data_IF_082210070721
#
_entry.id   IF_082210070721
#
_cell.length_a   1.000
_cell.length_b   1.000
_cell.length_c   1.000
_cell.angle_alpha   90.00
_cell.angle_beta   90.00
_cell.angle_gamma   90.00
#
_symmetry.space_group_name_H-M   'P 1'
#
loop_
_entity.id
_entity.type
_entity.pdbx_description
1 polymer ?
#
# COMPACT_ATOMS: atom_id res chain seq x y z
N UNK A 1 -18.77 1.68 8.25
CA UNK A 1 -17.83 2.06 9.03
C UNK A 1 -16.74 2.42 7.22
N UNK A 2 -16.51 3.96 7.21
CA UNK A 2 -16.10 4.41 5.55
C UNK A 2 -14.57 4.63 6.38
N UNK A 3 -13.22 4.09 5.66
CA UNK A 3 -12.20 4.84 5.78
C UNK A 3 -11.49 5.19 4.16
N UNK A 4 -10.49 6.12 4.36
CA UNK A 4 -9.79 6.33 3.08
C UNK A 4 -8.18 6.08 2.98
N UNK A 5 -7.55 5.22 2.61
CA UNK A 5 -6.05 5.14 2.45
C UNK A 5 -5.38 5.51 0.76
N UNK A 6 -4.49 5.69 0.89
CA UNK A 6 -3.67 6.10 -0.63
C UNK A 6 -2.84 5.30 -1.32
N UNK A 7 -3.17 4.44 -2.74
CA UNK A 7 -2.18 3.85 -3.08
C UNK A 7 -1.38 5.01 -4.33
N UNK A 8 -0.52 4.03 -5.05
CA UNK A 8 -0.42 4.33 -6.29
C UNK A 8 -0.31 3.06 -7.17
N UNK A 9 -0.88 3.63 -8.48
CA UNK A 9 -0.16 2.88 -9.95
C UNK A 9 0.69 3.44 -10.69
N UNK A 10 1.68 2.34 -10.63
CA UNK A 10 2.67 2.78 -11.94
C UNK A 10 2.70 2.47 -13.19
N UNK A 11 2.62 3.79 -14.07
CA UNK A 11 2.43 3.28 -15.22
C UNK A 11 3.58 3.72 -16.02
N UNK A 12 4.58 3.14 -16.13
CA UNK A 12 5.65 3.27 -16.96
C UNK A 12 7.04 3.67 -15.62
N UNK A 13 7.37 5.43 -16.52
CA UNK A 13 8.24 5.64 -16.02
C UNK A 13 7.83 6.96 -14.08
N UNK A 14 6.40 6.79 -14.43
CA UNK A 14 5.24 7.73 -13.41
C UNK A 14 4.31 6.92 -12.53
N UNK A 15 3.70 7.31 -12.08
CA UNK A 15 2.92 7.14 -10.90
C UNK A 15 1.74 7.98 -10.60
N UNK A 16 0.17 7.33 -10.54
CA UNK A 16 -0.72 8.33 -10.30
C UNK A 16 -1.42 7.66 -9.12
N UNK A 17 -1.88 8.58 -8.10
CA UNK A 17 -2.13 8.28 -6.80
C UNK A 17 -3.55 7.49 -7.03
N UNK A 18 -4.02 6.91 -6.39
CA UNK A 18 -5.31 5.68 -6.33
C UNK A 18 -5.67 6.05 -5.05
N UNK A 19 -7.48 6.37 -4.32
CA UNK A 19 -7.71 6.57 -3.43
C UNK A 19 -7.94 5.41 -2.78
N UNK A 20 -8.00 4.76 -2.39
CA UNK A 20 -8.42 3.49 -1.54
C UNK A 20 -9.96 3.60 -1.02
N UNK A 21 -11.12 3.31 -1.22
CA UNK A 21 -12.04 3.80 -0.62
C UNK A 21 -12.63 2.27 0.60
N UNK A 22 -12.49 2.05 1.81
CA UNK A 22 -13.43 1.00 2.30
C UNK A 22 -14.28 1.41 3.34
N UNK A 23 -15.56 0.57 3.06
CA UNK A 23 -16.51 0.85 3.75
C UNK A 23 -17.11 -0.72 4.62
N UNK A 24 -17.07 -1.16 5.22
CA UNK A 24 -17.50 -1.87 6.63
C UNK A 24 -19.01 -1.55 6.31
N UNK A 25 -19.97 -2.49 5.87
CA UNK A 25 -21.30 -2.48 6.47
C UNK A 25 -21.81 -3.76 6.91
N UNK A 26 -22.86 -3.98 7.51
CA UNK A 26 -23.61 -5.02 8.63
C UNK A 26 -24.02 -5.69 7.11
N UNK A 27 -24.30 -7.46 7.49
CA UNK A 27 -25.33 -7.87 6.38
C UNK A 27 -24.79 -8.33 5.35
N UNK A 28 -23.43 -9.30 5.39
CA UNK A 28 -23.02 -10.06 4.49
C UNK A 28 -22.05 -10.60 5.04
N UNK A 29 -21.04 -11.56 4.17
CA UNK A 29 -20.08 -11.69 4.05
C UNK A 29 -19.01 -11.50 2.90
N UNK A 30 -18.07 -11.02 3.26
CA UNK A 30 -17.21 -10.89 1.47
C UNK A 30 -16.34 -9.67 1.78
N UNK A 31 -15.28 -9.41 0.84
CA UNK A 31 -14.55 -8.87 0.06
C UNK A 31 -14.92 -8.39 -1.05
N UNK A 32 -15.54 -6.96 -1.64
CA UNK A 32 -15.88 -6.92 -2.97
C UNK A 32 -15.11 -5.50 -3.58
N UNK A 33 -14.40 -6.00 -4.48
CA UNK A 33 -13.30 -4.96 -5.12
C UNK A 33 -13.78 -4.15 -6.39
N UNK A 34 -13.83 -2.95 -6.39
CA UNK A 34 -14.34 -2.10 -7.69
C UNK A 34 -13.47 -0.80 -8.30
N UNK A 35 -13.56 -0.64 -9.21
CA UNK A 35 -13.21 1.01 -9.80
C UNK A 35 -11.77 -0.06 -10.76
N UNK A 36 -11.98 -0.94 -11.51
CA UNK A 36 -11.56 -1.62 -12.90
C UNK A 36 -9.94 -2.11 -12.14
N UNK A 37 -10.19 -3.46 -10.98
CA UNK A 37 -9.40 -3.90 -10.61
C UNK A 37 -9.00 -4.86 -12.20
N UNK A 38 -7.40 -5.06 -12.47
CA UNK A 38 -6.96 -6.25 -12.98
C UNK A 38 -6.98 -7.40 -12.02
N UNK A 39 -6.50 -8.36 -12.82
CA UNK A 39 -6.77 -10.26 -12.03
C UNK A 39 -5.94 -9.83 -11.04
N UNK A 40 -5.01 -9.60 -10.87
CA UNK A 40 -3.82 -9.87 -9.89
C UNK A 40 -4.29 -8.75 -8.40
N UNK A 41 -4.70 -7.55 -8.80
CA UNK A 41 -5.36 -7.04 -7.93
C UNK A 41 -7.22 -7.87 -7.24
N UNK A 42 -7.79 -8.39 -8.38
CA UNK A 42 -8.73 -9.30 -7.87
C UNK A 42 -8.27 -10.31 -6.78
N UNK A 43 -6.95 -10.64 -6.97
CA UNK A 43 -6.09 -12.29 -5.91
C UNK A 43 -6.27 -11.14 -4.99
N UNK A 44 -5.78 -9.93 -4.46
CA UNK A 44 -5.62 -9.55 -3.53
C UNK A 44 -7.16 -9.73 -1.89
N UNK A 45 -8.06 -10.42 -2.09
CA UNK A 45 -9.03 -10.54 -1.55
C UNK A 45 -8.91 -12.07 -0.77
N UNK A 46 -8.10 -12.90 -1.93
CA UNK A 46 -7.48 -14.33 -0.74
C UNK A 46 -6.28 -14.12 -0.43
N UNK A 47 -5.47 -13.21 -0.51
CA UNK A 47 -4.34 -12.88 0.09
C UNK A 47 -4.41 -12.04 1.10
N UNK A 48 -5.28 -11.32 1.17
CA UNK A 48 -5.80 -10.31 2.44
C UNK A 48 -6.58 -11.50 3.22
N UNK A 49 -7.44 -11.84 2.96
CA UNK A 49 -8.01 -12.99 3.67
C UNK A 49 -7.56 -14.09 4.70
N UNK A 50 -6.51 -14.66 3.75
CA UNK A 50 -5.40 -15.70 4.28
C UNK A 50 -4.33 -15.01 4.88
N UNK A 51 -4.20 -13.64 5.47
CA UNK A 51 -3.01 -13.18 5.81
C UNK A 51 -3.43 -12.79 7.06
N UNK A 52 -4.90 -12.44 7.28
CA UNK A 52 -5.78 -12.44 8.80
C UNK A 52 -6.05 -13.49 9.23
N UNK A 53 -6.27 -14.54 8.52
CA UNK A 53 -6.48 -15.80 9.01
C UNK A 53 -5.01 -15.74 9.74
N UNK A 54 -4.57 -16.45 9.08
CA UNK A 54 -2.91 -16.72 9.70
C UNK A 54 -2.28 -15.44 10.88
N UNK A 55 -2.56 -14.20 10.80
CA UNK A 55 -2.11 -13.63 11.99
C UNK A 55 -2.92 -13.87 13.05
N UNK A 56 -4.30 -14.45 13.36
CA UNK A 56 -5.39 -14.69 13.86
C UNK A 56 -6.06 -13.28 14.05
N UNK A 57 -5.87 -12.80 13.04
CA UNK A 57 -7.17 -11.37 12.85
C UNK A 57 -8.69 -12.12 11.81
N UNK A 58 -9.83 -11.77 12.59
CA UNK A 58 -10.98 -12.30 11.65
C UNK A 58 -11.67 -11.14 11.13
N UNK A 59 -11.57 -11.26 9.88
CA UNK A 59 -12.96 -10.51 9.14
C UNK A 59 -13.70 -10.53 9.60
N UNK A 60 -14.27 -9.85 10.49
CA UNK A 60 -15.61 -10.41 11.20
C UNK A 60 -16.92 -10.17 10.15
N UNK A 61 -17.76 -11.18 10.69
CA UNK A 61 -19.07 -11.79 9.83
C UNK A 61 -19.31 -9.76 8.95
N UNK A 62 -19.15 -9.18 8.53
CA UNK A 62 -19.00 -8.11 7.73
C UNK A 62 -19.13 -7.83 6.38
N UNK A 63 -19.77 -7.18 5.49
CA UNK A 63 -19.52 -7.07 3.69
C UNK A 63 -18.50 -5.89 4.04
N UNK A 64 -17.32 -6.09 2.88
CA UNK A 64 -16.66 -4.80 3.15
C UNK A 64 -16.69 -4.65 1.68
N UNK A 65 -16.77 -3.42 1.11
CA UNK A 65 -16.73 -2.97 -0.15
C UNK A 65 -15.15 -2.00 -0.29
N UNK A 66 -14.56 -2.44 -0.93
CA UNK A 66 -13.04 -1.27 -1.22
C UNK A 66 -13.32 -1.07 -2.96
N UNK A 67 -13.48 0.22 -2.71
CA UNK A 67 -13.27 0.99 -4.23
C UNK A 67 -11.88 1.72 -4.66
N UNK A 68 -11.31 1.11 -6.02
CA UNK A 68 -9.90 1.95 -6.17
C UNK A 68 -10.23 2.97 -7.20
N UNK A 69 -10.15 4.36 -6.59
CA UNK A 69 -10.51 5.60 -7.32
C UNK A 69 -9.41 6.11 -8.10
N UNK A 70 -9.15 6.91 -9.20
CA UNK A 70 -10.48 6.91 -10.05
C UNK A 70 -10.84 5.48 -10.73
N UNK A 71 -11.98 5.32 -11.14
CA UNK A 71 -12.76 4.51 -12.06
C UNK A 71 -12.19 3.88 -13.73
N UNK A 72 -11.39 5.21 -13.61
CA UNK A 72 -11.14 5.15 -15.64
C UNK A 72 -9.36 4.61 -15.39
N UNK A 73 -8.95 4.63 -14.12
CA UNK A 73 -7.57 4.40 -14.39
C UNK A 73 -7.79 2.53 -14.19
N UNK A 74 -7.02 2.02 -15.19
CA UNK A 74 -6.94 0.36 -14.75
C UNK A 74 -5.69 0.27 -13.56
N UNK A 75 -6.17 -0.44 -12.67
CA UNK A 75 -5.33 -1.22 -11.24
C UNK A 75 -4.44 -2.07 -11.72
N UNK A 76 -3.18 -2.29 -12.05
CA UNK A 76 -2.24 -3.45 -11.64
C UNK A 76 -1.08 -3.85 -10.98
N UNK A 77 -0.99 -4.90 -10.59
CA UNK A 77 -0.26 -5.82 -9.61
C UNK A 77 -0.60 -5.87 -8.27
N UNK A 78 0.26 -6.35 -7.74
CA UNK A 78 -0.13 -6.82 -6.42
C UNK A 78 0.01 -5.98 -5.20
N UNK A 79 0.51 -4.53 -5.67
CA UNK A 79 0.90 -3.39 -4.76
C UNK A 79 -0.04 -3.33 -3.83
N UNK A 80 -1.53 -3.46 -4.64
CA UNK A 80 -2.58 -2.85 -3.66
C UNK A 80 -3.04 -3.40 -2.72
N UNK A 81 -2.22 -4.75 -1.99
CA UNK A 81 -2.66 -5.25 -1.03
C UNK A 81 -2.54 -4.71 0.83
N UNK A 82 -1.45 -4.14 0.90
CA UNK A 82 -1.07 -3.17 1.56
C UNK A 82 -2.22 -2.19 2.28
N UNK A 83 -2.14 -1.05 1.35
CA UNK A 83 -3.22 -0.41 1.12
C UNK A 83 -4.72 -0.68 1.62
N UNK A 84 -5.19 -1.68 0.83
CA UNK A 84 -6.57 -2.12 1.06
C UNK A 84 -6.34 -2.90 2.92
N UNK A 85 -5.29 -3.78 3.13
CA UNK A 85 -5.06 -4.03 3.95
C UNK A 85 -5.43 -3.25 5.33
N UNK A 86 -5.18 -2.26 5.59
CA UNK A 86 -4.54 -1.43 6.02
C UNK A 86 -5.90 -0.26 6.30
N UNK A 87 -6.32 -0.01 5.32
CA UNK A 87 -7.86 0.00 4.75
C UNK A 87 -8.88 -0.85 5.97
N UNK A 88 -8.65 -1.83 5.79
CA UNK A 88 -9.48 -2.95 6.31
C UNK A 88 -9.45 -2.92 7.70
N UNK A 89 -8.57 -2.27 8.18
CA UNK A 89 -7.94 -2.84 9.85
C UNK A 89 -8.21 -1.51 10.58
N UNK A 90 -8.08 -0.47 9.56
CA UNK A 90 -8.78 1.03 10.33
C UNK A 90 -10.23 1.19 10.46
N UNK A 91 -10.79 0.89 9.65
CA UNK A 91 -12.69 0.22 8.90
C UNK A 91 -12.82 -0.64 10.56
N UNK A 92 -12.13 -1.64 10.53
CA UNK A 92 -12.28 -2.35 12.13
C UNK A 92 -12.16 -2.03 13.49
N UNK A 93 -11.33 -0.15 13.54
CA UNK A 93 -10.96 -0.01 14.55
C UNK A 93 -9.36 -0.39 14.95
N UNK A 94 -8.55 -1.32 14.47
CA UNK A 94 -7.77 -2.12 15.33
C UNK A 94 -6.20 -1.24 14.78
N UNK A 95 -6.39 -0.23 13.80
CA UNK A 95 -5.00 0.47 13.42
C UNK A 95 -6.02 1.87 13.55
N UNK A 96 -5.17 3.08 14.06
CA UNK A 96 -5.27 4.37 13.70
C UNK A 96 -5.42 5.11 12.61
N UNK A 97 -6.43 5.98 12.29
CA UNK A 97 -6.67 6.22 10.92
C UNK A 97 -5.95 7.69 11.07
N UNK A 98 -5.68 8.09 11.80
CA UNK A 98 -4.68 9.60 12.18
C UNK A 98 -4.04 9.73 11.01
N UNK A 99 -3.20 9.09 10.85
CA UNK A 99 -1.92 8.90 9.83
C UNK A 99 -2.44 8.89 8.08
N UNK A 100 -2.81 8.18 8.27
CA UNK A 100 -3.54 7.43 6.73
C UNK A 100 -3.58 8.82 5.78
N UNK A 101 -4.66 9.85 5.94
CA UNK A 101 -4.92 10.91 5.38
C UNK A 101 -3.15 11.83 4.47
N UNK A 102 -2.24 11.59 5.42
CA UNK A 102 -1.20 12.08 5.14
C UNK A 102 0.09 10.98 4.49
N UNK A 103 -0.34 9.58 4.02
CA UNK A 103 0.35 8.23 3.80
C UNK A 103 0.21 7.67 2.75
N UNK A 104 0.85 7.66 1.55
CA UNK A 104 0.41 6.22 0.54
C UNK A 104 1.57 5.10 1.05
N UNK A 105 0.39 3.98 0.61
CA UNK A 105 1.15 2.91 1.10
C UNK A 105 1.22 1.80 -0.24
N UNK A 106 1.93 1.28 -0.14
CA UNK A 106 2.93 -0.10 -1.58
C UNK A 106 3.15 -1.27 -0.91
N UNK A 107 2.51 -2.27 -1.49
CA UNK A 107 2.81 -3.41 -0.59
C UNK A 107 2.33 -5.10 -0.83
N UNK A 108 2.85 -5.74 -1.53
CA UNK A 108 2.47 -6.98 -1.58
C UNK A 108 2.50 -8.17 -0.30
N UNK A 109 1.46 -8.43 -0.25
CA UNK A 109 1.04 -9.56 0.86
C UNK A 109 0.67 -10.98 0.50
N UNK A 110 2.02 -11.63 1.72
CA UNK A 110 1.89 -13.11 1.70
C UNK A 110 0.56 -13.57 2.45
N UNK A 111 0.10 -14.80 1.67
CA UNK A 111 -0.42 -16.02 2.85
C UNK A 111 -0.41 -15.72 4.40
N UNK A 112 0.69 -15.92 4.63
CA UNK A 112 0.99 -15.56 6.37
C UNK A 112 1.38 -14.32 7.08
N UNK A 113 0.92 -13.03 6.12
CA UNK A 113 0.86 -11.78 6.15
C UNK A 113 1.94 -11.11 6.04
N UNK A 114 3.06 -11.81 5.80
CA UNK A 114 4.18 -11.09 5.22
C UNK A 114 4.38 -9.89 4.51
N UNK A 115 4.96 -9.19 4.10
CA UNK A 115 5.12 -8.18 2.92
C UNK A 115 6.33 -8.22 2.23
N UNK A 116 5.88 -8.99 0.50
CA UNK A 116 7.09 -9.06 -0.13
C UNK A 116 7.02 -7.31 -1.18
N UNK A 117 8.49 -7.08 -1.77
CA UNK A 117 8.81 -6.49 -2.20
C UNK A 117 7.87 -5.86 -3.69
N UNK A 118 7.71 -4.35 -4.01
CA UNK A 118 7.21 -4.11 -5.02
C UNK A 118 7.88 -2.82 -6.09
N UNK A 119 7.50 -3.25 -7.02
CA UNK A 119 8.43 -2.41 -8.19
C UNK A 119 7.73 -1.27 -7.97
N UNK A 120 8.93 -0.17 -8.80
CA UNK A 120 8.26 1.37 -8.65
C UNK A 120 7.95 2.52 -7.81
N UNK A 121 8.46 1.75 -6.45
CA UNK A 121 8.99 2.83 -5.67
C UNK A 121 9.59 4.03 -5.57
N UNK A 122 10.00 4.34 -6.73
CA UNK A 122 10.94 5.51 -7.11
C UNK A 122 9.76 6.22 -7.66
N UNK A 123 8.61 6.05 -8.46
CA UNK A 123 7.75 6.86 -9.18
C UNK A 123 6.54 6.95 -8.01
N UNK A 124 6.37 6.46 -7.38
CA UNK A 124 5.25 6.18 -6.30
C UNK A 124 5.58 7.10 -5.28
N UNK A 125 7.58 7.27 -4.71
CA UNK A 125 7.74 8.47 -3.68
C UNK A 125 8.27 9.65 -4.38
N UNK A 126 8.01 9.60 -5.97
CA UNK A 126 8.10 11.27 -6.30
C UNK A 126 6.17 11.56 -6.30
N UNK A 127 5.59 10.86 -6.78
CA UNK A 127 3.91 10.79 -6.65
C UNK A 127 3.65 11.07 -5.33
N UNK A 128 4.11 11.06 -4.55
CA UNK A 128 3.47 10.71 -2.74
C UNK A 128 3.83 12.46 -2.26
N UNK A 129 5.26 12.75 -3.19
CA UNK A 129 5.91 14.11 -2.34
C UNK A 129 4.40 15.35 -3.41
N UNK A 130 4.16 15.07 -4.69
CA UNK A 130 3.64 15.54 -5.67
C UNK A 130 2.30 16.21 -5.09
N UNK A 131 1.76 15.02 -4.34
CA UNK A 131 0.28 15.17 -3.88
C UNK A 131 0.58 15.40 -2.26
N UNK A 132 1.60 16.29 -1.66
CA UNK A 132 1.92 16.84 -0.38
C UNK A 132 1.69 15.78 0.66
N UNK A 133 2.23 14.10 0.38
CA UNK A 133 2.01 13.64 1.09
C UNK A 133 3.51 13.34 2.24
N UNK A 134 3.42 13.15 3.41
CA UNK A 134 4.47 13.44 3.85
C UNK A 134 5.20 11.68 4.46
N UNK A 135 4.80 10.68 3.88
CA UNK A 135 4.81 9.06 4.22
C UNK A 135 4.85 8.22 3.08
N UNK A 136 5.52 7.16 2.78
CA UNK A 136 5.44 6.35 1.82
C UNK A 136 5.48 5.08 2.54
N UNK A 137 4.67 4.25 3.11
CA UNK A 137 4.96 2.91 3.28
C UNK A 137 5.16 2.02 2.63
N UNK A 138 6.45 1.28 2.58
CA UNK A 138 6.91 0.17 1.74
C UNK A 138 7.28 -1.10 2.20
N UNK A 139 7.28 -2.53 2.12
CA UNK A 139 8.34 -3.36 2.37
C UNK A 139 9.84 -3.07 2.49
N UNK A 140 10.74 -3.81 3.55
CA UNK A 140 11.59 -3.09 4.25
C UNK A 140 12.72 -3.58 3.08
N UNK A 141 12.40 -4.67 2.33
CA UNK A 141 13.39 -5.32 1.45
C UNK A 141 13.28 -4.26 0.29
N UNK A 142 12.30 -3.02 0.13
CA UNK A 142 12.19 -2.10 -0.90
C UNK A 142 13.25 -0.76 -0.15
N UNK A 143 14.35 -1.03 -0.57
CA UNK A 143 14.74 0.42 -0.15
C UNK A 143 15.07 1.36 -0.66
N UNK A 144 15.32 2.73 -0.24
CA UNK A 144 15.17 3.62 -0.61
C UNK A 144 16.33 3.88 -1.80
N UNK A 145 15.99 3.76 -2.90
CA UNK A 145 16.74 4.22 -3.87
C UNK A 145 16.95 2.91 -4.85
N UNK A 146 16.35 1.77 -4.37
CA UNK A 146 16.38 0.20 -5.12
C UNK A 146 15.38 0.77 -6.28
N UNK A 147 16.16 1.34 -7.28
CA UNK A 147 15.50 1.75 -8.68
C UNK A 147 16.63 0.37 -9.27
N UNK A 148 16.24 -0.92 -9.54
CA UNK A 148 17.64 -1.14 -10.45
C UNK A 148 17.21 -0.78 -12.32
N UNK A 149 17.58 0.27 -12.10
CA UNK A 149 17.71 0.97 -13.40
C UNK A 149 18.51 0.58 -14.36
N UNK A 150 18.39 0.00 -15.19
CA UNK A 150 19.25 -0.15 -16.49
C UNK A 150 20.44 0.56 -16.32
N UNK A 151 21.63 0.14 -17.06
CA UNK A 151 23.02 0.26 -16.64
C UNK A 151 23.25 1.46 -17.27
N UNK A 152 24.05 2.73 -16.83
CA UNK A 152 24.67 3.92 -17.25
C UNK A 152 25.67 4.34 -16.01
N UNK A 153 26.66 4.10 -16.68
CA UNK A 153 28.00 4.67 -16.09
C UNK A 153 27.87 5.82 -15.38
N UNK A 154 28.50 6.64 -14.65
CA UNK A 154 29.04 7.79 -13.62
C UNK A 154 28.54 8.45 -12.65
N UNK A 155 29.56 8.57 -11.86
CA UNK A 155 30.11 9.54 -10.84
C UNK A 155 29.40 10.27 -10.53
N UNK A 156 28.80 10.56 -9.04
CA UNK A 156 29.07 12.05 -8.36
C UNK A 156 28.22 11.59 -6.90
N UNK A 157 29.29 11.91 -5.51
CA UNK A 157 28.83 11.36 -4.80
C UNK A 157 27.70 12.45 -3.71
N UNK A 158 26.72 12.03 -3.20
CA UNK A 158 26.16 12.78 -2.48
C UNK A 158 25.13 11.89 -1.44
N UNK A 159 25.46 12.34 -0.09
CA UNK A 159 25.01 10.94 0.72
C UNK A 159 24.11 11.73 1.80
N UNK A 160 22.53 11.55 1.30
CA UNK A 160 21.99 12.31 1.95
C UNK A 160 21.14 10.93 2.49
N UNK A 161 21.21 10.47 4.24
CA UNK A 161 20.58 9.90 4.89
C UNK A 161 19.50 9.87 5.08
N UNK A 162 18.55 9.21 4.43
CA UNK A 162 16.77 9.24 4.75
C UNK A 162 17.44 8.42 5.92
N UNK A 163 16.52 9.25 7.11
CA UNK A 163 15.95 8.70 8.00
C UNK A 163 14.84 7.83 8.52
N UNK A 164 14.89 6.51 7.76
CA UNK A 164 13.68 5.64 7.79
C UNK A 164 13.39 5.44 9.18
N UNK A 165 11.92 5.42 10.23
CA UNK A 165 12.02 4.87 11.08
C UNK A 165 11.60 3.59 11.01
N UNK A 166 11.99 2.21 11.19
CA UNK A 166 11.60 0.41 11.53
C UNK A 166 10.25 0.52 12.28
N UNK A 167 8.79 0.44 11.63
CA UNK A 167 7.84 -0.04 12.73
C UNK A 167 7.63 -1.45 12.12
N UNK A 168 7.29 -2.36 12.94
CA UNK A 168 6.75 -3.68 12.82
C UNK A 168 5.60 -4.16 13.33
N UNK A 169 4.79 -4.57 11.77
CA UNK A 169 3.29 -4.90 11.97
C UNK A 169 3.51 -6.37 12.45
N UNK A 170 3.27 -6.81 13.64
CA UNK A 170 3.71 -8.18 13.92
C UNK A 170 4.23 -9.28 12.79
N UNK A 171 5.47 -9.03 12.96
CA UNK A 171 5.72 -10.00 12.11
C UNK A 171 6.78 -9.55 10.09
N UNK A 172 5.82 -8.34 10.02
CA UNK A 172 6.15 -7.80 8.78
C UNK A 172 6.67 -6.76 8.81
N UNK A 173 8.14 -6.37 8.43
CA UNK A 173 8.96 -4.89 8.67
C UNK A 173 8.53 -4.43 7.40
N UNK A 174 7.86 -2.86 7.69
CA UNK A 174 8.26 -1.87 6.38
C UNK A 174 8.82 -0.95 7.20
N UNK A 175 9.32 -0.19 6.00
CA UNK A 175 10.12 0.75 6.50
C UNK A 175 9.08 2.32 6.11
N UNK A 176 8.86 2.83 6.54
CA UNK A 176 8.34 4.84 6.66
C UNK A 176 9.31 5.03 5.56
N UNK A 177 9.10 5.76 4.42
CA UNK A 177 9.91 6.70 3.91
C UNK A 177 9.63 7.66 4.06
N UNK A 178 9.93 9.17 4.82
CA UNK A 178 9.37 10.25 5.07
C UNK A 178 10.57 10.89 4.10
N UNK A 179 10.42 11.08 2.57
CA UNK A 179 11.36 11.70 1.52
C UNK A 179 11.31 13.05 2.08
N UNK A 180 11.14 13.66 2.70
CA UNK A 180 10.83 15.09 2.84
C UNK A 180 10.97 15.88 4.55
N UNK A 181 11.75 15.30 5.12
CA UNK A 181 12.55 15.85 6.71
C UNK A 181 13.43 16.93 6.15
N UNK A 182 13.30 18.00 6.28
CA UNK A 182 14.20 18.92 6.54
C UNK A 182 14.75 19.12 7.66
#
# INVERSE_FOLDING_TARGET
MFVSTYAGAVAGIDAVKVTVEVNLTGGGLGLYLVGLPDNAVKESEQRIRAAFENTGRKMSGRKVVVNLAPADLRKEGAGFDLPIAVGILAAMSEVSGELLPTTMFAGELSLDGTLRPVRGVLPLAVKARDEGLRRLVVPAENPPGSGRGVGGAGGGGGRGKARGRRGSWRGSKCTVCTPWAR
#
